data_IF_707286972392
#
_entry.id   IF_707286972392
#
_cell.length_a   1.000
_cell.length_b   1.000
_cell.length_c   1.000
_cell.angle_alpha   90.00
_cell.angle_beta   90.00
_cell.angle_gamma   90.00
#
_symmetry.space_group_name_H-M   'P 1'
#
loop_
_entity.id
_entity.type
_entity.pdbx_description
1 polymer ?
#
# COMPACT_ATOMS: atom_id res chain seq x y z
N UNK A 1 -11.00 5.29 2.31
CA UNK A 1 -11.47 6.10 1.27
C UNK A 1 -10.97 7.03 1.46
N UNK A 2 -10.42 7.29 -0.04
CA UNK A 2 -9.13 8.73 -0.19
C UNK A 2 -9.41 9.61 -0.74
N UNK A 3 -9.35 11.16 -0.10
CA UNK A 3 -10.03 12.14 -0.81
C UNK A 3 -8.62 13.03 -1.22
N UNK A 4 -8.65 13.90 -2.28
CA UNK A 4 -7.96 14.88 -2.44
C UNK A 4 -8.41 16.14 -2.99
N UNK A 5 -8.16 17.13 -1.85
CA UNK A 5 -8.35 18.80 -2.15
C UNK A 5 -7.64 19.06 -3.70
N UNK A 6 -8.20 19.84 -4.60
CA UNK A 6 -7.65 20.43 -5.86
C UNK A 6 -7.49 21.78 -5.21
N UNK A 7 -5.65 21.74 -5.08
CA UNK A 7 -5.60 23.52 -4.74
C UNK A 7 -5.71 24.54 -5.74
N UNK A 8 -5.94 26.04 -5.46
CA UNK A 8 -5.59 26.73 -6.28
C UNK A 8 -4.81 27.31 -6.97
N UNK A 9 -4.63 26.86 -8.52
CA UNK A 9 -3.47 27.07 -9.80
C UNK A 9 -2.89 25.37 -10.07
N UNK A 10 -3.32 24.65 -9.23
CA UNK A 10 -3.19 23.38 -9.78
C UNK A 10 -4.03 22.69 -11.05
N UNK A 11 -3.39 22.38 -11.86
CA UNK A 11 -4.27 21.83 -13.49
C UNK A 11 -4.65 20.26 -12.41
N UNK A 12 -5.49 19.96 -13.36
CA UNK A 12 -6.56 18.76 -13.47
C UNK A 12 -5.32 17.35 -13.16
N UNK A 13 -4.88 17.27 -13.94
CA UNK A 13 -4.21 16.09 -14.68
C UNK A 13 -2.85 15.78 -12.65
N UNK A 14 -2.60 16.99 -12.42
CA UNK A 14 -1.89 16.59 -11.26
C UNK A 14 -2.51 16.47 -9.82
N UNK A 15 -3.55 16.82 -9.99
CA UNK A 15 -5.02 16.40 -8.57
C UNK A 15 -5.26 14.66 -9.29
N UNK A 16 -5.11 14.41 -10.42
CA UNK A 16 -5.58 13.04 -10.67
C UNK A 16 -4.12 12.12 -10.21
N UNK A 17 -2.88 12.53 -10.57
CA UNK A 17 -1.51 12.08 -10.20
C UNK A 17 -1.44 11.86 -8.59
N UNK A 18 -1.79 12.78 -8.12
CA UNK A 18 -1.84 12.77 -6.61
C UNK A 18 -2.84 11.45 -5.89
N UNK A 19 -3.88 11.57 -6.68
CA UNK A 19 -5.19 11.02 -6.25
C UNK A 19 -4.68 9.41 -6.45
N UNK A 20 -4.32 9.20 -7.83
CA UNK A 20 -3.84 7.94 -8.01
C UNK A 20 -2.50 7.40 -6.90
N UNK A 21 -1.61 7.84 -6.61
CA UNK A 21 -0.47 7.68 -5.87
C UNK A 21 -1.06 7.68 -3.91
N UNK A 22 -2.18 8.69 -3.67
CA UNK A 22 -2.31 8.44 -2.42
C UNK A 22 -3.88 6.99 -2.67
N UNK A 23 -4.47 6.59 -3.54
CA UNK A 23 -4.88 5.26 -3.45
C UNK A 23 -3.78 3.96 -3.96
N UNK A 24 -2.31 4.35 -4.04
CA UNK A 24 -1.80 2.89 -3.82
C UNK A 24 -1.43 2.99 -2.57
N UNK A 25 -1.00 4.14 -2.09
CA UNK A 25 -0.11 4.31 -0.56
C UNK A 25 -1.10 3.39 0.60
N UNK A 26 -2.64 3.97 0.04
CA UNK A 26 -3.62 3.15 0.97
C UNK A 26 -3.91 1.76 0.58
N UNK A 27 -3.29 1.04 -0.53
CA UNK A 27 -3.26 0.04 -0.70
C UNK A 27 -4.79 -0.46 -1.28
N UNK A 28 -5.29 0.37 -1.37
CA UNK A 28 -6.96 0.40 -2.37
C UNK A 28 -7.08 -0.97 -3.23
N UNK A 29 -5.88 -0.85 -4.17
CA UNK A 29 -5.76 -1.82 -5.58
C UNK A 29 -5.29 -3.53 -4.35
N UNK A 30 -4.85 -3.44 -3.80
CA UNK A 30 -4.62 -4.62 -3.13
C UNK A 30 -5.85 -5.11 -2.18
N UNK A 31 -6.40 -4.40 -1.96
CA UNK A 31 -7.70 -4.71 -0.99
C UNK A 31 -9.29 -5.15 -1.84
N UNK A 32 -9.07 -4.56 -3.16
CA UNK A 32 -10.32 -4.99 -4.26
C UNK A 32 -9.60 -6.34 -4.45
N UNK A 33 -8.33 -6.51 -4.67
CA UNK A 33 -7.53 -8.10 -5.10
C UNK A 33 -7.69 -9.02 -3.74
N UNK A 34 -8.01 -8.70 -2.61
CA UNK A 34 -8.02 -9.55 -1.31
C UNK A 34 -9.60 -10.12 -1.26
N UNK A 35 -10.37 -9.17 -1.59
CA UNK A 35 -11.52 -9.00 -1.66
C UNK A 35 -12.72 -9.92 -2.92
N UNK A 36 -12.33 -9.78 -4.27
CA UNK A 36 -12.30 -10.81 -4.78
C UNK A 36 -13.27 -11.89 -5.15
N UNK A 37 -12.44 -12.81 -4.01
CA UNK A 37 -13.17 -13.75 -4.18
C UNK A 37 -12.58 -14.58 -2.50
N UNK A 38 -13.55 -15.31 -2.29
CA UNK A 38 -13.76 -15.41 -0.82
C UNK A 38 -11.73 -16.57 -0.24
N UNK A 39 -11.67 -16.55 0.35
CA UNK A 39 -10.60 -16.94 1.23
C UNK A 39 -10.56 -17.75 2.45
N UNK A 40 -10.33 -18.43 2.66
CA UNK A 40 -10.54 -19.66 3.92
C UNK A 40 -9.74 -18.42 4.87
N UNK A 41 -10.34 -18.39 6.23
CA UNK A 41 -9.09 -17.95 7.46
C UNK A 41 -7.85 -18.27 7.53
N UNK A 42 -7.38 -19.74 7.17
CA UNK A 42 -6.32 -20.27 7.03
C UNK A 42 -5.38 -19.67 6.62
N UNK A 43 -5.78 -19.75 5.16
CA UNK A 43 -4.95 -18.20 4.28
C UNK A 43 -4.63 -17.62 4.05
N UNK A 44 -5.65 -16.32 4.80
CA UNK A 44 -5.71 -15.14 5.21
C UNK A 44 -4.27 -15.32 6.83
N UNK A 45 -4.64 -15.52 7.57
CA UNK A 45 -3.37 -16.05 7.95
C UNK A 45 -1.64 -16.17 8.10
N UNK A 46 -1.97 -17.18 6.79
CA UNK A 46 -1.04 -17.72 6.24
C UNK A 46 -0.22 -16.08 5.89
N UNK A 47 -1.12 -15.66 4.45
CA UNK A 47 -0.71 -14.62 4.21
C UNK A 47 -0.13 -13.38 4.87
N UNK A 48 -0.70 -13.05 6.11
CA UNK A 48 -0.77 -11.85 6.68
C UNK A 48 0.65 -12.33 8.07
N UNK A 49 1.05 -13.31 7.94
CA UNK A 49 2.62 -14.19 8.72
C UNK A 49 3.58 -13.74 7.75
N UNK A 50 2.98 -13.80 6.43
CA UNK A 50 4.42 -13.82 5.88
C UNK A 50 4.89 -12.49 5.00
N UNK A 51 3.73 -11.52 4.88
CA UNK A 51 3.56 -10.35 4.50
C UNK A 51 4.61 -9.53 6.02
N UNK A 52 4.60 -9.90 6.91
CA UNK A 52 5.33 -9.53 8.07
C UNK A 52 6.64 -9.70 8.17
N UNK A 53 6.70 -10.77 7.91
CA UNK A 53 7.80 -11.16 7.90
C UNK A 53 8.87 -10.34 6.70
N UNK A 54 8.41 -10.58 5.31
CA UNK A 54 8.63 -9.65 4.29
C UNK A 54 9.17 -8.31 4.96
N UNK A 55 7.76 -7.72 5.73
CA UNK A 55 8.38 -6.44 5.95
C UNK A 55 9.46 -6.09 7.05
N UNK A 56 9.25 -7.23 7.85
CA UNK A 56 10.89 -7.23 8.88
C UNK A 56 11.87 -6.93 8.03
N UNK A 57 12.26 -7.84 7.33
CA UNK A 57 13.05 -8.37 6.98
C UNK A 57 13.69 -7.39 5.84
N UNK A 58 12.53 -6.75 4.97
CA UNK A 58 12.98 -5.24 4.64
C UNK A 58 13.72 -3.82 5.49
N UNK A 59 12.91 -4.01 6.54
CA UNK A 59 13.22 -2.80 7.62
C UNK A 59 15.26 -2.95 7.95
N UNK A 60 15.35 -5.04 8.63
CA UNK A 60 16.56 -5.08 8.84
C UNK A 60 17.66 -4.72 7.67
N UNK A 61 17.19 -4.79 6.47
CA UNK A 61 18.48 -4.75 5.32
C UNK A 61 18.85 -3.18 5.53
N UNK A 62 17.26 -2.26 5.55
CA UNK A 62 17.56 -1.39 5.31
C UNK A 62 18.54 -0.27 6.14
N UNK A 63 18.20 -0.71 7.78
CA UNK A 63 18.64 -0.75 8.72
C UNK A 63 20.72 -1.04 8.46
N UNK A 64 20.90 -2.70 8.30
CA UNK A 64 22.24 -2.53 7.96
C UNK A 64 22.61 -2.27 7.05
N UNK A 65 21.76 -1.18 5.80
CA UNK A 65 22.32 -0.30 5.17
C UNK A 65 22.87 1.04 5.41
N UNK A 66 22.07 1.64 6.44
CA UNK A 66 22.23 2.89 7.29
C UNK A 66 23.51 2.54 8.47
N UNK A 67 23.59 1.60 8.63
CA UNK A 67 24.64 1.49 9.44
C UNK A 67 26.32 1.09 9.51
N UNK A 68 26.22 0.48 8.06
CA UNK A 68 27.26 1.27 7.17
C UNK A 68 27.99 2.40 6.50
#
# INVERSE_FOLDING_TARGET
>A
MVNVRVREGESIEEAIRRFKRECERNGIMQEIKKREYYRAPSVVRKEKLAEAKRKMRRRMIKESRWAR
#
